data_IF_361367171582
#
_entry.id   IF_361367171582
#
_cell.length_a   1.000
_cell.length_b   1.000
_cell.length_c   1.000
_cell.angle_alpha   90.00
_cell.angle_beta   90.00
_cell.angle_gamma   90.00
#
_symmetry.space_group_name_H-M   'P 1'
#
loop_
_entity.id
_entity.type
_entity.pdbx_description
1 polymer ?
#
# COMPACT_ATOMS: atom_id res chain seq x y z
N UNK A 1 16.06 -9.47 11.89
CA UNK A 1 14.95 -9.70 10.78
C UNK A 1 14.71 -7.95 10.72
N UNK A 2 14.34 -7.71 8.90
CA UNK A 2 13.83 -6.39 8.59
C UNK A 2 13.14 -5.16 9.36
N UNK A 3 12.21 -6.01 9.67
CA UNK A 3 11.20 -5.72 11.09
C UNK A 3 11.86 -4.71 12.30
N UNK A 4 12.69 -5.99 12.99
CA UNK A 4 13.15 -5.08 13.97
C UNK A 4 14.59 -3.83 13.66
N UNK A 5 14.89 -4.01 12.66
CA UNK A 5 15.94 -3.25 12.18
C UNK A 5 14.91 -2.03 11.91
N UNK A 6 14.08 -1.90 10.92
CA UNK A 6 13.38 -1.18 10.48
C UNK A 6 12.87 0.00 11.92
N UNK A 7 11.97 -0.44 12.56
CA UNK A 7 11.58 -0.21 13.59
C UNK A 7 12.58 0.74 15.18
N UNK A 8 13.68 0.05 15.24
CA UNK A 8 15.10 0.47 15.78
C UNK A 8 15.27 1.71 14.80
N UNK A 9 15.69 1.68 13.64
CA UNK A 9 15.88 2.62 12.78
C UNK A 9 15.13 3.38 12.85
N UNK A 10 13.52 3.49 13.16
CA UNK A 10 12.13 4.46 13.03
C UNK A 10 12.06 4.99 15.18
N UNK A 11 12.57 4.33 15.55
CA UNK A 11 12.04 4.62 16.80
C UNK A 11 12.66 5.93 17.88
N UNK A 12 13.61 7.05 17.02
CA UNK A 12 13.35 8.27 17.19
C UNK A 12 12.43 9.00 16.80
N UNK A 13 11.38 8.37 15.64
CA UNK A 13 10.07 9.27 14.80
C UNK A 13 8.93 9.00 15.87
N UNK A 14 9.19 7.70 16.48
CA UNK A 14 7.61 7.29 17.55
C UNK A 14 7.23 8.63 17.71
N UNK A 15 5.82 8.69 17.76
CA UNK A 15 4.67 9.40 18.16
C UNK A 15 4.67 10.72 17.87
N UNK A 16 5.72 11.11 16.81
CA UNK A 16 6.32 12.78 16.39
C UNK A 16 5.23 12.68 14.78
N UNK A 17 4.73 11.85 14.26
CA UNK A 17 3.95 12.11 13.34
C UNK A 17 4.68 12.22 12.09
N UNK A 18 5.74 11.62 11.98
CA UNK A 18 6.54 11.60 10.21
C UNK A 18 6.39 10.51 9.72
N UNK A 19 6.73 11.43 8.60
CA UNK A 19 6.22 10.14 6.98
C UNK A 19 7.94 9.79 6.86
N UNK A 20 8.13 8.20 6.87
CA UNK A 20 8.92 7.89 5.91
C UNK A 20 8.73 7.04 4.76
N UNK A 21 9.81 7.26 3.94
CA UNK A 21 9.74 6.46 2.42
C UNK A 21 10.41 5.45 2.51
N UNK A 22 10.34 4.25 1.99
CA UNK A 22 10.79 2.68 2.33
C UNK A 22 11.07 2.59 1.12
N UNK A 23 12.34 1.90 0.70
CA UNK A 23 12.83 1.24 -0.21
C UNK A 23 11.89 -0.28 -0.56
N UNK A 24 11.99 -1.37 -1.40
CA UNK A 24 11.84 -1.95 -1.58
C UNK A 24 11.72 -3.33 -0.73
N UNK A 25 13.07 -3.42 0.19
CA UNK A 25 13.55 -4.16 1.02
C UNK A 25 12.83 -3.57 2.24
N UNK A 26 12.32 -3.19 2.38
CA UNK A 26 11.36 -2.90 3.64
C UNK A 26 9.83 -2.70 3.55
N UNK A 27 9.73 -3.41 2.40
CA UNK A 27 8.24 -3.39 2.11
C UNK A 27 7.10 -4.27 2.36
N UNK A 28 7.46 -4.65 3.90
CA UNK A 28 7.07 -5.66 4.65
C UNK A 28 5.71 -4.94 5.24
N UNK A 29 4.13 -5.05 4.66
CA UNK A 29 2.88 -4.93 5.12
C UNK A 29 2.97 -4.62 6.79
N UNK A 30 2.92 -5.74 7.40
CA UNK A 30 2.77 -5.46 8.72
C UNK A 30 4.03 -5.45 9.41
N UNK A 31 5.46 -4.59 9.04
CA UNK A 31 6.02 -3.85 9.50
C UNK A 31 5.75 -2.41 9.55
N UNK A 32 5.00 -2.15 7.93
CA UNK A 32 4.32 -0.78 8.19
C UNK A 32 3.22 -0.36 8.57
N UNK A 33 2.46 -1.72 8.73
CA UNK A 33 1.27 -1.21 9.92
C UNK A 33 1.92 -0.82 11.75
N UNK A 34 3.01 -1.96 12.08
CA UNK A 34 3.45 -1.62 13.52
C UNK A 34 3.93 -0.40 13.20
N UNK A 35 4.79 0.36 12.21
CA UNK A 35 4.93 1.97 12.56
C UNK A 35 3.89 2.52 12.31
N UNK A 36 2.77 2.32 11.59
CA UNK A 36 1.47 3.10 11.93
C UNK A 36 0.72 3.21 13.05
N UNK A 37 1.20 1.89 14.28
CA UNK A 37 1.08 2.05 15.59
C UNK A 37 1.56 3.17 16.49
N UNK A 38 3.04 3.04 16.20
CA UNK A 38 3.89 3.91 16.71
C UNK A 38 3.78 5.00 16.11
N UNK A 39 2.67 6.04 15.41
CA UNK A 39 2.68 7.04 15.09
C UNK A 39 3.73 7.44 13.97
N UNK A 40 3.57 6.34 13.53
CA UNK A 40 4.76 7.03 11.99
C UNK A 40 4.09 6.47 10.54
N UNK A 41 3.71 7.53 9.84
CA UNK A 41 3.25 7.41 8.34
C UNK A 41 4.49 6.84 7.91
N UNK A 42 3.99 5.90 6.95
CA UNK A 42 4.97 5.34 6.05
C UNK A 42 4.56 5.45 4.80
N UNK A 43 5.33 5.31 3.46
CA UNK A 43 5.42 4.93 2.14
C UNK A 43 6.25 3.78 1.82
N UNK A 44 5.75 2.17 0.80
CA UNK A 44 6.76 1.30 0.46
C UNK A 44 6.50 1.19 -0.63
N UNK A 45 7.84 1.27 -1.32
CA UNK A 45 7.60 1.21 -3.06
C UNK A 45 7.49 -1.18 -2.49
N UNK A 46 6.58 -1.28 -3.52
CA UNK A 46 6.29 -3.26 -3.56
C UNK A 46 7.51 -3.20 -5.54
N UNK A 47 8.52 -4.06 -5.15
CA UNK A 47 9.07 -4.41 -6.04
C UNK A 47 8.88 -5.71 -7.03
N UNK A 48 8.70 -6.94 -5.45
CA UNK A 48 8.61 -8.09 -5.95
C UNK A 48 6.92 -9.03 -5.84
N UNK A 49 6.64 -10.15 -6.62
CA UNK A 49 5.37 -10.42 -6.65
C UNK A 49 5.24 -10.98 -5.00
N UNK A 50 6.19 -11.95 -4.24
CA UNK A 50 5.95 -12.33 -3.06
C UNK A 50 5.97 -11.13 -1.85
N UNK A 51 5.93 -9.65 -1.90
CA UNK A 51 5.90 -8.98 -1.16
C UNK A 51 4.76 -7.84 -1.82
N UNK A 52 3.61 -8.50 -2.65
CA UNK A 52 2.25 -8.31 -2.86
C UNK A 52 1.31 -8.62 -1.48
N UNK A 53 0.56 -8.09 -1.38
CA UNK A 53 -0.41 -7.71 -0.51
C UNK A 53 -1.45 -9.44 -0.27
N UNK A 54 -1.19 -9.87 0.77
CA UNK A 54 -1.31 -11.47 1.10
C UNK A 54 -2.91 -11.68 0.27
N UNK A 55 -3.62 -10.60 0.33
CA UNK A 55 -5.19 -11.03 0.73
C UNK A 55 -5.65 -9.50 -0.76
N UNK A 56 -4.61 -9.65 -1.14
CA UNK A 56 -5.08 -8.38 -2.76
C UNK A 56 -4.49 -9.40 -3.65
N UNK A 57 -5.33 -9.85 -4.92
CA UNK A 57 -4.57 -10.53 -6.30
C UNK A 57 -4.17 -9.28 -6.90
N UNK A 58 -2.93 -8.95 -7.42
CA UNK A 58 -2.31 -7.65 -7.77
C UNK A 58 -1.98 -8.17 -9.21
N UNK A 59 -2.33 -9.33 -9.50
CA UNK A 59 -2.63 -9.84 -10.92
C UNK A 59 -4.40 -9.03 -11.49
N UNK A 60 -4.95 -9.25 -10.57
CA UNK A 60 -5.98 -8.21 -11.15
C UNK A 60 -5.92 -6.78 -11.27
N UNK A 61 -4.76 -5.77 -10.47
CA UNK A 61 -4.43 -4.73 -10.53
C UNK A 61 -4.04 -4.54 -11.79
N UNK A 62 -2.69 -5.58 -11.94
CA UNK A 62 -1.85 -5.27 -13.20
C UNK A 62 -2.76 -5.21 -14.30
N UNK A 63 -3.85 -5.98 -14.61
CA UNK A 63 -5.06 -6.38 -15.36
C UNK A 63 -5.58 -4.28 -15.53
N UNK A 64 -6.49 -4.48 -14.52
CA UNK A 64 -6.97 -3.19 -14.23
C UNK A 64 -6.30 -1.90 -15.02
N UNK A 65 -5.27 -2.28 -15.32
CA UNK A 65 -4.06 -0.97 -15.88
C UNK A 65 -3.52 -1.58 -17.29
N UNK A 66 -4.24 -2.35 -17.77
CA UNK A 66 -3.77 -3.16 -18.83
C UNK A 66 -3.72 -2.10 -20.46
N UNK A 67 -5.46 -1.95 -19.97
CA UNK A 67 -5.82 -0.71 -21.04
C UNK A 67 -5.62 0.72 -20.56
N UNK A 68 -5.35 1.25 -19.72
CA UNK A 68 -5.01 2.59 -19.31
C UNK A 68 -3.66 3.11 -19.43
N UNK A 69 -3.59 4.39 -19.75
CA UNK A 69 -2.66 5.28 -20.83
C UNK A 69 -1.77 5.59 -19.20
N UNK A 70 0.02 5.59 -20.12
CA UNK A 70 0.92 5.42 -18.85
C UNK A 70 0.89 7.00 -18.26
N UNK A 71 1.08 6.71 -16.87
CA UNK A 71 0.84 7.70 -15.81
C UNK A 71 -0.64 7.60 -15.04
N UNK A 72 -1.38 7.13 -15.54
CA UNK A 72 -2.90 6.61 -14.84
C UNK A 72 -2.27 5.95 -13.18
N UNK A 73 -3.06 6.45 -12.43
CA UNK A 73 -2.70 6.31 -11.05
C UNK A 73 -4.74 5.75 -10.64
N UNK A 74 -4.46 4.94 -9.46
CA UNK A 74 -5.34 4.16 -8.61
C UNK A 74 -4.91 3.91 -7.49
N UNK A 75 -5.84 3.70 -7.08
CA UNK A 75 -5.53 3.11 -4.98
C UNK A 75 -6.66 2.22 -4.74
N UNK A 76 -5.97 0.85 -4.15
CA UNK A 76 -7.03 0.08 -3.08
C UNK A 76 -6.97 0.34 -1.70
N UNK A 77 -8.03 0.77 -1.22
CA UNK A 77 -7.53 1.16 0.33
C UNK A 77 -8.08 -0.55 0.96
N UNK A 78 -7.21 -0.38 2.20
CA UNK A 78 -6.95 -1.86 2.36
C UNK A 78 -7.18 -1.60 4.57
N UNK A 79 -7.07 -2.65 4.77
CA UNK A 79 -7.34 -2.80 6.96
C UNK A 79 -6.38 -4.27 7.09
N UNK A 80 -5.34 -3.86 7.74
CA UNK A 80 -4.64 -4.86 8.47
C UNK A 80 -4.79 -4.54 9.92
N UNK A 81 -5.46 -5.41 10.66
CA UNK A 81 -4.99 -5.32 12.12
C UNK A 81 -6.00 -4.31 12.51
N UNK A 82 -6.89 -3.94 11.78
CA UNK A 82 -7.62 -2.76 12.15
C UNK A 82 -7.05 -1.48 11.65
N UNK A 83 -6.05 -1.30 11.09
CA UNK A 83 -5.17 -0.17 10.44
C UNK A 83 -5.36 0.63 9.20
N UNK A 84 -6.19 1.18 8.54
CA UNK A 84 -6.05 1.62 7.40
C UNK A 84 -4.84 1.90 6.60
N UNK A 85 -4.56 1.12 5.59
CA UNK A 85 -3.65 1.16 4.67
C UNK A 85 -4.00 1.44 2.78
N UNK A 86 -3.13 2.51 2.15
CA UNK A 86 -4.03 1.96 0.50
C UNK A 86 -2.59 1.30 -0.06
N UNK A 87 -3.10 0.53 -1.20
CA UNK A 87 -2.21 0.34 -2.16
C UNK A 87 -1.76 0.99 -3.56
N UNK A 88 -1.64 2.25 -3.41
CA UNK A 88 -1.67 2.72 -4.70
C UNK A 88 -0.48 2.55 -6.26
N UNK A 89 -1.61 2.39 -7.01
CA UNK A 89 -0.86 1.75 -8.40
C UNK A 89 -0.80 2.55 -9.54
N UNK A 90 0.23 2.63 -10.05
CA UNK A 90 0.79 3.71 -11.40
C UNK A 90 0.89 2.64 -12.31
N UNK A 91 0.46 3.21 -13.85
CA UNK A 91 0.71 2.88 -14.74
C UNK A 91 2.09 3.27 -15.15
N UNK A 92 2.87 2.55 -15.33
CA UNK A 92 4.55 2.42 -16.22
C UNK A 92 4.24 2.07 -17.69
N UNK A 93 5.06 2.43 -18.50
CA UNK A 93 5.07 1.80 -19.88
C UNK A 93 4.97 0.16 -19.94
N UNK A 94 5.81 -0.28 -19.27
CA UNK A 94 5.83 -2.04 -18.97
C UNK A 94 5.25 -2.95 -18.26
N UNK A 95 4.99 -2.15 -17.11
CA UNK A 95 4.16 -2.73 -16.18
C UNK A 95 3.90 -1.55 -14.79
N UNK A 96 3.44 -1.90 -13.90
CA UNK A 96 1.88 -1.41 -12.97
C UNK A 96 3.24 -1.14 -11.59
N UNK A 97 3.76 0.05 -11.27
CA UNK A 97 4.55 0.41 -10.04
C UNK A 97 3.21 0.52 -8.56
N UNK A 98 3.54 -0.17 -7.92
CA UNK A 98 2.95 -0.31 -6.53
C UNK A 98 3.66 0.49 -5.32
N UNK A 99 3.04 1.51 -4.41
CA UNK A 99 3.38 1.82 -3.41
C UNK A 99 2.26 1.75 -2.31
N UNK A 100 2.63 1.23 -1.07
CA UNK A 100 1.91 1.17 0.04
C UNK A 100 2.03 1.99 0.83
N UNK A 101 1.18 2.87 1.56
CA UNK A 101 0.95 3.70 1.97
C UNK A 101 0.24 3.74 3.34
N UNK A 102 0.37 4.68 4.43
CA UNK A 102 -0.24 4.19 5.85
C UNK A 102 -0.89 5.73 6.37
N UNK A 103 -1.02 6.76 5.36
CA UNK A 103 -2.00 7.48 4.70
C UNK A 103 -2.74 7.78 3.62
N UNK A 104 -3.95 8.68 3.91
CA UNK A 104 -4.51 8.82 2.97
C UNK A 104 -4.41 9.51 2.03
N UNK A 105 -5.28 9.77 0.88
CA UNK A 105 -5.49 10.91 -0.24
C UNK A 105 -6.23 12.03 -0.28
N UNK A 106 -5.88 12.90 -0.78
CA UNK A 106 -6.68 13.93 -1.29
C UNK A 106 -7.69 13.99 -2.55
N UNK A 107 -6.80 13.45 -3.68
CA UNK A 107 -8.20 12.72 -4.28
C UNK A 107 -9.13 11.96 -3.91
N UNK A 108 -10.03 12.11 -4.39
CA UNK A 108 -11.11 10.46 -3.83
C UNK A 108 -10.87 9.66 -4.70
N UNK A 109 -10.01 8.78 -4.12
CA UNK A 109 -9.92 7.80 -4.65
C UNK A 109 -10.96 7.21 -3.98
N UNK A 110 -12.40 6.57 -5.18
CA UNK A 110 -13.28 5.74 -4.64
C UNK A 110 -13.17 4.87 -4.11
N UNK A 111 -13.44 5.35 -2.37
CA UNK A 111 -13.33 4.42 -1.11
C UNK A 111 -14.62 3.82 -0.77
N UNK A 112 -14.41 2.46 -1.23
CA UNK A 112 -15.85 1.42 -1.22
C UNK A 112 -16.36 1.16 0.19
N UNK A 113 -16.82 1.77 0.86
CA UNK A 113 -17.47 1.89 1.70
C UNK A 113 -18.81 1.96 1.52
N UNK A 114 -19.51 3.27 0.51
CA UNK A 114 -20.45 3.27 0.37
C UNK A 114 -20.82 3.92 -1.13
N UNK A 115 -21.65 3.17 -2.16
CA UNK A 115 -22.06 2.85 -3.13
C UNK A 115 -21.36 2.89 -4.13
N UNK A 116 -22.01 1.81 -4.97
CA UNK A 116 -22.07 1.33 -6.93
C UNK A 116 -20.34 1.72 -7.40
N UNK A 117 -19.91 0.52 -7.62
CA UNK A 117 -18.81 0.34 -9.55
C UNK A 117 -18.09 1.40 -9.52
N UNK A 118 -16.27 0.99 -9.53
CA UNK A 118 -15.85 0.23 -10.45
C UNK A 118 -14.48 -0.88 -10.11
N UNK A 119 -14.33 -1.24 -9.05
CA UNK A 119 -13.21 -1.59 -9.06
C UNK A 119 -13.03 -2.10 -7.46
N UNK A 120 -13.25 -3.68 -7.43
CA UNK A 120 -12.98 -4.28 -6.12
C UNK A 120 -12.10 -5.96 -6.34
N UNK A 121 -11.18 -5.45 -6.13
CA UNK A 121 -10.57 -6.83 -6.33
C UNK A 121 -10.98 -8.05 -5.40
N UNK A 122 -11.41 -8.97 -5.95
CA UNK A 122 -12.00 -9.83 -5.24
C UNK A 122 -10.67 -10.76 -3.58
N UNK A 123 -11.25 -10.54 -2.54
CA UNK A 123 -11.08 -10.55 -1.37
C UNK A 123 -11.02 -11.96 -1.08
N UNK A 124 -10.10 -13.20 -1.08
CA UNK A 124 -10.55 -14.28 -0.43
C UNK A 124 -10.69 -14.34 1.08
N UNK A 125 -11.87 -15.21 1.37
CA UNK A 125 -11.94 -15.34 2.38
C UNK A 125 -11.36 -16.63 2.82
N UNK A 126 -10.87 -16.52 3.97
CA UNK A 126 -10.23 -18.65 4.53
C UNK A 126 -10.91 -18.43 5.74
#
# INVERSE_FOLDING_TARGET
STRNLLLGLCSPFFHIGKLVILNSGFCVLQTVIELKREGVLSSALIKKRRYWLKYIKGDYICQHFDDKEVGAVDSLPGVLDGKPFHACAIKAPDYVMFLMSTYGTNERVRVGYEMELSWKCPVEKK
#
